data_IF_459210665221
#
_entry.id   IF_459210665221
#
_cell.length_a   1.000
_cell.length_b   1.000
_cell.length_c   1.000
_cell.angle_alpha   90.00
_cell.angle_beta   90.00
_cell.angle_gamma   90.00
#
_symmetry.space_group_name_H-M   'P 1'
#
loop_
_entity.id
_entity.type
_entity.pdbx_description
1 polymer ?
#
# COMPACT_ATOMS: atom_id res chain seq x y z
N UNK A 1 -5.66 -17.03 9.97
CA UNK A 1 -3.93 -17.66 9.24
C UNK A 1 -4.00 -16.67 8.87
N UNK A 2 -2.26 -17.51 8.18
CA UNK A 2 -1.22 -16.55 7.82
C UNK A 2 -1.44 -15.91 6.11
N UNK A 3 -2.42 -16.72 5.56
CA UNK A 3 -2.95 -16.50 4.01
C UNK A 3 -3.39 -15.47 4.07
N UNK A 4 -4.33 -15.55 4.80
CA UNK A 4 -5.69 -14.19 4.94
C UNK A 4 -5.18 -12.89 4.28
N UNK A 5 -3.95 -12.71 5.92
CA UNK A 5 -3.45 -11.23 5.69
C UNK A 5 -3.08 -10.71 4.63
N UNK A 6 -2.11 -11.59 3.63
CA UNK A 6 -1.44 -10.82 2.35
C UNK A 6 -2.47 -10.49 1.57
N UNK A 7 -3.50 -11.07 1.46
CA UNK A 7 -4.47 -11.08 0.45
C UNK A 7 -5.51 -9.96 0.87
N UNK A 8 -5.30 -9.71 2.39
CA UNK A 8 -6.15 -8.38 2.67
C UNK A 8 -5.70 -6.89 2.34
N UNK A 9 -4.18 -7.47 2.42
CA UNK A 9 -3.05 -6.38 2.36
C UNK A 9 -3.38 -5.79 0.65
N UNK A 10 -3.31 -7.01 -0.01
CA UNK A 10 -3.49 -7.10 -1.49
C UNK A 10 -4.67 -5.87 -2.04
N UNK A 11 -5.76 -6.22 -1.63
CA UNK A 11 -7.25 -5.72 -1.42
C UNK A 11 -7.30 -4.30 -1.11
N UNK A 12 -6.48 -4.13 -0.23
CA UNK A 12 -6.40 -2.52 0.55
C UNK A 12 -5.29 -1.87 -0.67
N UNK A 13 -4.62 -2.43 -1.06
CA UNK A 13 -3.34 -1.51 -2.15
C UNK A 13 -4.72 -1.26 -3.01
N UNK A 14 -5.17 -2.79 -3.81
CA UNK A 14 -6.17 -2.05 -5.01
C UNK A 14 -7.31 -1.07 -4.64
N UNK A 15 -7.84 -1.03 -2.99
CA UNK A 15 -8.48 0.10 -2.78
C UNK A 15 -7.68 1.16 -2.54
N UNK A 16 -6.74 1.53 -2.54
CA UNK A 16 -6.25 2.77 -1.85
C UNK A 16 -5.56 3.70 -3.68
N UNK A 17 -5.34 2.61 -4.37
CA UNK A 17 -4.91 3.14 -6.21
C UNK A 17 -6.61 3.56 -6.64
N UNK A 18 -7.61 2.93 -6.20
CA UNK A 18 -8.76 3.33 -6.70
C UNK A 18 -8.99 4.73 -6.18
N UNK A 19 -8.31 5.11 -4.81
CA UNK A 19 -8.86 6.15 -4.57
C UNK A 19 -7.87 7.57 -4.92
N UNK A 20 -6.56 6.91 -4.92
CA UNK A 20 -6.03 8.07 -5.72
C UNK A 20 -5.93 8.65 -7.26
N UNK A 21 -6.42 7.32 -8.32
CA UNK A 21 -7.25 7.80 -9.51
C UNK A 21 -8.71 8.78 -9.10
N UNK A 22 -9.35 8.65 -8.09
CA UNK A 22 -10.05 9.34 -7.75
C UNK A 22 -9.85 10.74 -7.31
N UNK A 23 -9.00 10.56 -6.63
CA UNK A 23 -8.73 12.02 -6.52
C UNK A 23 -7.67 12.72 -7.29
N UNK A 24 -7.33 12.47 -8.16
CA UNK A 24 -6.84 12.81 -9.08
C UNK A 24 -7.25 13.22 -10.35
N UNK A 25 -8.32 12.86 -10.09
CA UNK A 25 -9.74 13.11 -11.09
C UNK A 25 -9.77 14.73 -10.79
N UNK A 26 -10.42 14.57 -9.61
CA UNK A 26 -11.22 15.70 -8.39
C UNK A 26 -10.65 16.53 -8.55
N UNK A 27 -8.97 16.32 -8.55
CA UNK A 27 -8.02 17.25 -8.49
C UNK A 27 -7.93 18.13 -9.58
N UNK A 28 -7.92 17.48 -10.97
CA UNK A 28 -7.57 17.83 -12.15
C UNK A 28 -9.65 18.88 -12.58
N UNK A 29 -10.93 18.44 -12.12
CA UNK A 29 -11.95 19.20 -12.13
C UNK A 29 -11.35 19.90 -11.47
N UNK A 30 -10.72 20.32 -9.93
CA UNK A 30 -10.73 21.72 -9.44
C UNK A 30 -9.70 22.58 -9.91
N UNK A 31 -8.74 21.99 -10.83
CA UNK A 31 -7.83 23.03 -11.65
C UNK A 31 -8.40 23.54 -12.77
N UNK A 32 -9.47 23.16 -13.49
CA UNK A 32 -10.45 24.00 -15.02
C UNK A 32 -11.10 24.64 -13.75
N UNK A 33 -11.81 24.75 -12.64
CA UNK A 33 -12.54 25.11 -11.88
C UNK A 33 -11.98 26.57 -11.15
N UNK A 34 -10.30 26.06 -10.42
CA UNK A 34 -10.04 27.72 -10.76
C UNK A 34 -9.41 28.36 -11.51
N UNK A 35 -8.97 28.05 -12.96
CA UNK A 35 -8.70 28.36 -13.73
C UNK A 35 -10.18 29.48 -14.23
N UNK A 36 -11.23 29.05 -13.98
CA UNK A 36 -12.31 29.52 -14.65
C UNK A 36 -13.14 30.56 -13.55
N UNK A 37 -11.84 30.72 -12.61
CA UNK A 37 -12.12 31.40 -11.45
C UNK A 37 -13.45 30.87 -10.50
N UNK A 38 -13.98 29.71 -10.31
CA UNK A 38 -14.95 29.36 -9.40
C UNK A 38 -14.33 28.68 -8.16
N UNK A 39 -13.07 28.63 -8.14
CA UNK A 39 -12.86 28.19 -7.42
C UNK A 39 -11.25 28.58 -6.73
N UNK A 40 -11.17 28.54 -4.76
CA UNK A 40 -10.13 29.69 -4.60
C UNK A 40 -8.76 29.00 -4.57
N UNK A 41 -7.85 29.72 -4.46
CA UNK A 41 -6.08 29.04 -4.42
C UNK A 41 -6.53 27.95 -3.23
N UNK A 42 -7.16 28.71 -1.88
CA UNK A 42 -7.02 27.87 -0.59
C UNK A 42 -7.57 26.76 -0.85
N UNK A 43 -8.78 26.40 -1.69
CA UNK A 43 -9.27 25.04 -1.75
C UNK A 43 -8.89 24.68 -2.85
N UNK A 44 -8.21 24.89 -3.99
CA UNK A 44 -7.54 23.72 -4.71
C UNK A 44 -5.72 23.59 -3.93
N UNK A 45 -5.59 24.30 -3.17
CA UNK A 45 -4.40 23.65 -2.15
C UNK A 45 -5.00 22.41 -1.23
N UNK A 46 -6.51 22.71 -0.97
CA UNK A 46 -6.38 21.54 0.03
C UNK A 46 -7.17 20.42 -0.91
N UNK A 47 -7.09 20.32 -2.11
CA UNK A 47 -7.51 19.29 -2.99
C UNK A 47 -6.17 18.54 -3.35
N UNK A 48 -5.24 19.36 -3.45
CA UNK A 48 -4.01 19.18 -3.80
C UNK A 48 -2.99 17.84 -2.35
N UNK A 49 -3.50 18.82 -1.48
CA UNK A 49 -3.40 18.18 -0.04
C UNK A 49 -3.55 16.75 0.20
N UNK A 50 -5.65 16.66 -0.12
CA UNK A 50 -5.67 15.47 -0.14
C UNK A 50 -5.25 14.05 -1.24
N UNK A 51 -5.15 14.76 -2.66
CA UNK A 51 -4.13 13.98 -3.19
C UNK A 51 -2.63 13.24 -2.89
N UNK A 52 -1.79 14.31 -2.44
CA UNK A 52 -0.94 13.88 -1.72
C UNK A 52 -0.89 13.01 -0.50
N UNK A 53 -2.33 12.86 0.19
CA UNK A 53 -2.52 11.95 1.51
C UNK A 53 -3.06 10.71 0.78
N UNK A 54 -3.25 11.16 -0.13
CA UNK A 54 -4.09 9.47 -1.00
C UNK A 54 -2.83 8.61 -1.91
N UNK A 55 -1.76 9.66 -2.11
CA UNK A 55 -0.61 8.89 -2.77
C UNK A 55 0.14 8.42 -1.38
N UNK A 56 0.10 9.26 -0.26
CA UNK A 56 1.05 8.55 0.92
C UNK A 56 0.30 7.16 1.49
N UNK A 57 -0.97 7.33 1.30
CA UNK A 57 -1.45 5.99 1.84
C UNK A 57 -1.72 5.24 1.00
N UNK A 58 -1.14 5.15 -0.31
CA UNK A 58 -1.02 4.21 -1.28
C UNK A 58 0.47 3.39 -1.15
N UNK A 59 1.38 4.12 -0.80
CA UNK A 59 2.72 4.27 -0.92
C UNK A 59 2.71 3.34 0.86
N UNK A 60 2.16 3.68 1.50
CA UNK A 60 1.95 3.07 2.61
C UNK A 60 1.68 1.76 2.49
N UNK A 61 0.16 1.52 2.45
CA UNK A 61 -0.61 -0.12 1.65
C UNK A 61 0.83 -0.39 0.84
N UNK A 62 1.28 -0.22 0.45
CA UNK A 62 2.23 -1.34 -0.86
C UNK A 62 3.80 -1.31 0.50
N UNK A 63 4.30 -0.47 0.81
CA UNK A 63 4.96 -1.24 2.28
C UNK A 63 4.99 -2.14 3.11
N UNK A 64 3.70 -1.70 3.84
CA UNK A 64 2.51 -2.76 4.62
C UNK A 64 2.74 -4.12 3.97
N UNK A 65 2.07 -4.21 2.74
CA UNK A 65 2.01 -5.63 1.97
C UNK A 65 3.35 -6.00 1.86
N UNK A 66 4.68 -5.51 1.37
CA UNK A 66 6.09 -6.18 1.33
C UNK A 66 6.53 -6.43 2.36
N UNK A 67 5.95 -5.68 4.03
CA UNK A 67 6.29 -6.70 5.18
C UNK A 67 5.59 -7.59 5.69
N UNK A 68 4.69 -7.86 5.22
CA UNK A 68 3.65 -8.93 5.62
C UNK A 68 3.90 -10.18 4.50
N UNK A 69 4.43 -9.68 3.37
CA UNK A 69 4.82 -10.79 2.22
C UNK A 69 6.69 -11.13 2.90
N UNK A 70 7.21 -10.30 3.42
CA UNK A 70 8.55 -10.56 4.24
C UNK A 70 8.45 -11.36 5.01
N UNK A 71 7.61 -11.19 6.21
CA UNK A 71 7.61 -11.93 7.51
C UNK A 71 7.09 -12.75 7.38
N UNK A 72 5.61 -13.16 6.57
CA UNK A 72 5.68 -14.62 5.98
C UNK A 72 6.63 -15.54 5.29
N UNK A 73 7.50 -14.69 4.43
CA UNK A 73 8.25 -15.72 4.13
C UNK A 73 9.55 -16.15 5.07
N UNK A 74 9.84 -15.28 5.94
CA UNK A 74 10.41 -15.35 7.29
C UNK A 74 10.09 -16.68 8.27
N UNK A 75 8.52 -16.12 8.47
CA UNK A 75 8.08 -17.32 9.25
C UNK A 75 8.03 -18.71 8.64
N UNK A 76 8.09 -18.56 7.11
CA UNK A 76 8.08 -20.27 6.28
C UNK A 76 9.15 -20.97 6.56
N UNK A 77 10.31 -19.91 6.60
CA UNK A 77 11.53 -20.88 5.92
C UNK A 77 12.01 -21.16 7.76
N UNK A 78 11.65 -20.31 8.70
CA UNK A 78 11.90 -20.48 10.39
C UNK A 78 10.61 -21.82 10.26
N UNK A 79 9.30 -22.11 10.13
CA UNK A 79 8.98 -23.38 10.11
C UNK A 79 9.80 -24.62 9.63
N UNK A 80 10.02 -24.42 8.56
CA UNK A 80 11.18 -25.23 7.78
C UNK A 80 11.83 -26.08 8.36
N UNK A 81 13.27 -25.08 9.09
CA UNK A 81 14.02 -25.25 9.83
C UNK A 81 13.91 -25.48 11.05
N UNK A 82 12.54 -25.78 11.98
CA UNK A 82 12.17 -26.30 12.96
C UNK A 82 11.76 -27.26 12.85
N UNK A 83 10.73 -27.59 11.89
CA UNK A 83 10.29 -28.81 11.20
C UNK A 83 11.24 -30.14 10.99
N UNK A 84 12.38 -29.69 10.56
CA UNK A 84 13.36 -30.06 9.91
C UNK A 84 14.70 -29.95 10.33
N UNK A 85 14.48 -29.93 12.01
CA UNK A 85 15.79 -29.34 12.86
C UNK A 85 17.17 -29.91 12.74
N UNK A 86 17.01 -31.12 12.46
CA UNK A 86 18.47 -31.84 11.86
C UNK A 86 18.97 -32.17 11.09
N UNK A 87 17.74 -31.79 9.59
CA UNK A 87 18.13 -32.15 8.37
C UNK A 87 19.20 -31.39 7.93
N UNK A 88 18.47 -30.23 7.83
CA UNK A 88 19.55 -28.69 7.36
C UNK A 88 20.61 -28.53 8.70
N UNK A 89 20.82 -29.04 9.34
CA UNK A 89 22.26 -29.24 10.36
C UNK A 89 22.93 -30.03 9.66
N UNK A 90 22.31 -30.98 9.45
CA UNK A 90 23.46 -32.48 8.89
C UNK A 90 23.90 -31.94 7.21
N UNK A 91 22.87 -31.37 6.76
CA UNK A 91 23.35 -31.02 5.40
C UNK A 91 24.34 -29.44 5.78
N UNK A 92 24.29 -28.56 6.51
CA UNK A 92 25.45 -27.64 6.71
C UNK A 92 26.88 -28.17 7.32
N UNK A 93 26.73 -29.31 8.10
CA UNK A 93 27.38 -29.74 8.27
C UNK A 93 28.84 -30.87 6.87
#
# INVERSE_FOLDING_TARGET
PSIARPLIAKRLIEIARQTVRNAERTYDINVEKYRSGTLTGMELKNQQTQLTDAKNSLTDAIISYKLKLLDLKIQTLWDYQNNRSYLPVDLLK
#
